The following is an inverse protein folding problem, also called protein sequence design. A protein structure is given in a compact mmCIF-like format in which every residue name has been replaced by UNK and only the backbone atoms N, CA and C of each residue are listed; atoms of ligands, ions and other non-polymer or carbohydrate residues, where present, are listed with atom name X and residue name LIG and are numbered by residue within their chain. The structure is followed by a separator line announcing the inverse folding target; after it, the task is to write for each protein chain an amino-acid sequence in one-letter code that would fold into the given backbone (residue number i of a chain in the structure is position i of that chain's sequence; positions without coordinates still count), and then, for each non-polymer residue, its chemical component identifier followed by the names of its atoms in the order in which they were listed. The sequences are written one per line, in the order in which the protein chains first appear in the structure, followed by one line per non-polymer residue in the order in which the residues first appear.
data_IF_971233305317
#
_entry.id   IF_971233305317
#
_cell.length_a   1.000
_cell.length_b   1.000
_cell.length_c   1.000
_cell.angle_alpha   90.00
_cell.angle_beta   90.00
_cell.angle_gamma   90.00
#
_symmetry.space_group_name_H-M   'P 1'
#
loop_
_entity.id
_entity.type
_entity.pdbx_description
1 polymer ?
#
# COMPACT_ATOMS: atom_id res chain seq x y z
N UNK A 1 -4.57 -12.86 -1.75
CA UNK A 1 -4.33 -13.16 -2.91
C UNK A 1 -3.08 -13.87 -3.29
N UNK A 2 -3.32 -14.77 -3.72
CA UNK A 2 -2.40 -15.68 -4.21
C UNK A 2 -0.51 -15.28 -5.12
N UNK A 3 -1.56 -14.30 -5.74
CA UNK A 3 -0.55 -13.88 -7.01
C UNK A 3 -1.49 -11.98 -7.00
N UNK A 4 0.36 -11.15 -6.80
CA UNK A 4 -0.40 -9.78 -7.07
C UNK A 4 -0.08 -9.33 -8.65
N UNK A 5 -1.40 -9.19 -9.58
CA UNK A 5 -1.09 -8.59 -10.78
C UNK A 5 -1.46 -6.73 -10.52
N UNK A 6 -0.10 -6.70 -11.18
CA UNK A 6 -0.42 -4.86 -10.82
C UNK A 6 -0.38 -4.46 -12.45
N UNK A 7 -2.11 -4.55 -11.89
CA UNK A 7 -3.18 -3.79 -13.45
C UNK A 7 -3.18 -2.32 -13.13
N UNK A 8 -3.05 -1.81 -11.86
CA UNK A 8 -2.96 0.03 -11.73
C UNK A 8 -2.24 0.42 -10.68
N UNK A 9 -1.74 1.50 -11.03
CA UNK A 9 -0.74 1.97 -10.27
C UNK A 9 -1.25 3.81 -10.02
N UNK A 10 -1.16 3.99 -8.73
CA UNK A 10 -1.45 5.39 -9.04
C UNK A 10 -0.93 6.38 -8.35
N UNK A 11 -1.09 7.85 -8.62
CA UNK A 11 0.18 8.40 -7.93
C UNK A 11 -0.65 9.11 -6.28
N UNK A 12 0.64 9.20 -5.49
CA UNK A 12 0.02 9.06 -3.90
C UNK A 12 -0.36 10.86 -3.49
N UNK A 13 -0.39 11.64 -4.11
CA UNK A 13 -0.84 12.44 -4.26
C UNK A 13 -2.68 12.58 -4.25
N UNK A 14 -2.87 11.61 -5.56
CA UNK A 14 -4.21 11.43 -5.68
C UNK A 14 -4.88 10.35 -4.74
N UNK A 15 -4.20 9.57 -4.22
CA UNK A 15 -4.43 8.35 -3.76
C UNK A 15 -4.73 9.06 -2.13
N UNK A 16 -3.82 9.77 -1.51
CA UNK A 16 -4.33 10.82 -0.09
C UNK A 16 -5.35 11.44 -0.41
N UNK A 17 -5.88 12.33 -1.33
CA UNK A 17 -7.71 12.94 -1.81
C UNK A 17 -8.59 11.60 -1.97
N UNK A 18 -8.58 10.68 -1.80
CA UNK A 18 -9.33 9.09 -2.13
C UNK A 18 -9.45 8.70 -1.09
N UNK A 19 -8.81 8.49 -0.17
CA UNK A 19 -8.84 7.60 1.53
C UNK A 19 -8.25 8.88 2.35
N UNK A 20 -8.65 8.45 3.48
CA UNK A 20 -8.57 9.63 5.06
C UNK A 20 -7.42 9.61 5.12
N UNK A 21 -6.63 10.48 5.90
CA UNK A 21 -5.32 10.72 6.25
C UNK A 21 -5.12 9.97 6.86
N UNK A 22 -5.60 9.57 8.01
CA UNK A 22 -5.77 8.64 9.09
C UNK A 22 -5.07 7.24 8.25
N UNK A 23 -4.81 6.54 7.23
CA UNK A 23 -4.67 5.47 6.68
C UNK A 23 -3.31 5.44 6.43
N UNK A 24 -2.76 6.60 6.51
CA UNK A 24 -1.56 7.50 5.87
C UNK A 24 -0.75 7.72 6.63
N UNK A 25 -0.52 7.05 8.65
CA UNK A 25 -0.04 7.90 9.55
C UNK A 25 -0.17 6.29 10.11
N UNK A 26 1.48 5.81 10.47
CA UNK A 26 1.72 4.67 11.11
C UNK A 26 0.89 4.76 12.77
N UNK A 27 1.45 5.82 13.08
CA UNK A 27 0.50 6.13 14.61
C UNK A 27 -0.46 5.94 14.58
N UNK A 28 -1.18 5.95 13.52
CA UNK A 28 -3.17 5.50 14.33
C UNK A 28 -3.45 4.35 14.37
N UNK A 29 -2.87 3.59 13.82
CA UNK A 29 -3.07 2.18 13.99
C UNK A 29 -3.03 1.64 15.45
N UNK A 30 -3.64 1.05 15.65
CA UNK A 30 -4.12 -0.06 17.17
C UNK A 30 -3.99 -0.99 16.61
N UNK A 31 -2.00 -2.01 16.89
CA UNK A 31 -1.69 -2.91 16.27
C UNK A 31 -1.35 -2.56 14.99
N UNK A 32 -2.51 -3.26 14.08
CA UNK A 32 -2.19 -3.59 12.53
C UNK A 32 -3.88 -2.58 12.40
N UNK A 33 -4.28 -2.37 12.88
CA UNK A 33 -5.50 -2.17 12.36
C UNK A 33 -5.75 -0.45 12.17
N UNK A 34 -6.92 0.67 11.55
CA UNK A 34 -7.69 1.67 11.84
C UNK A 34 -8.86 1.35 11.61
N UNK A 35 -9.25 2.39 12.17
CA UNK A 35 -11.20 2.86 12.14
C UNK A 35 -11.47 3.89 11.99
N UNK A 36 -11.33 4.40 11.02
CA UNK A 36 -11.81 6.25 10.78
C UNK A 36 -12.83 7.02 9.44
N UNK A 37 -13.60 7.24 10.15
CA UNK A 37 -14.59 7.92 9.22
C UNK A 37 -15.25 6.63 7.94
N UNK A 38 -15.47 5.46 9.26
CA UNK A 38 -15.82 4.49 8.35
C UNK A 38 -15.34 3.45 7.58
N UNK A 39 -14.34 3.65 7.41
CA UNK A 39 -12.75 3.07 6.95
C UNK A 39 -12.15 2.18 7.80
N UNK A 40 -12.21 1.09 7.14
CA UNK A 40 -11.31 0.09 8.03
C UNK A 40 -10.55 -0.21 7.45
N UNK A 41 -9.16 -0.27 7.56
CA UNK A 41 -7.83 -0.41 7.36
C UNK A 41 -6.89 -0.91 8.17
N UNK A 42 -6.21 -2.70 7.44
CA UNK A 42 -4.79 -2.91 8.08
C UNK A 42 -3.91 -3.04 7.69
N UNK A 43 -2.89 -2.53 7.87
CA UNK A 43 -0.95 -1.79 7.70
C UNK A 43 -0.37 -3.60 7.87
N UNK A 44 0.44 -3.70 7.04
CA UNK A 44 1.21 -5.55 7.28
C UNK A 44 2.59 -4.37 6.77
N UNK A 45 4.12 -4.83 7.08
CA UNK A 45 4.87 -5.12 6.61
C UNK A 45 5.41 -6.27 5.67
N UNK A 46 5.72 -5.65 4.51
CA UNK A 46 5.97 -6.89 3.36
C UNK A 46 7.48 -7.33 4.06
N UNK A 47 7.43 -8.90 4.04
CA UNK A 47 8.63 -9.80 4.16
C UNK A 47 9.14 -10.22 2.82
N UNK A 48 10.17 -10.37 2.27
CA UNK A 48 10.65 -10.92 0.40
C UNK A 48 11.54 -12.09 1.06
N UNK A 49 11.31 -13.41 0.43
CA UNK A 49 11.99 -14.50 0.66
C UNK A 49 13.07 -14.42 -0.06
N UNK A 50 14.41 -14.43 0.30
CA UNK A 50 15.43 -14.01 -0.54
C UNK A 50 16.13 -14.42 -1.69
N UNK A 51 15.81 -15.26 -2.58
CA UNK A 51 15.69 -15.22 -4.03
C UNK A 51 15.18 -14.13 -4.86
N UNK A 52 14.23 -13.30 -4.23
CA UNK A 52 13.37 -12.38 -5.50
C UNK A 52 13.83 -10.73 -4.85
N UNK A 53 14.66 -10.53 -3.95
CA UNK A 53 15.02 -9.47 -2.91
C UNK A 53 15.21 -8.33 -3.78
N UNK A 54 16.52 -8.70 -4.51
CA UNK A 54 16.61 -7.66 -5.70
C UNK A 54 15.47 -6.76 -6.76
N UNK A 55 14.21 -7.61 -7.55
CA UNK A 55 13.40 -7.25 -8.17
C UNK A 55 12.38 -6.07 -7.07
N UNK A 56 12.36 -6.57 -6.03
CA UNK A 56 11.58 -5.75 -5.00
C UNK A 56 12.12 -4.88 -5.07
N UNK A 57 13.14 -4.76 -4.05
CA UNK A 57 14.14 -3.41 -4.35
C UNK A 57 13.65 -2.87 -5.57
N UNK A 58 14.04 -2.63 -7.11
CA UNK A 58 13.91 -2.13 -7.73
C UNK A 58 12.50 -1.75 -8.29
N UNK A 59 11.62 -2.48 -7.74
CA UNK A 59 10.00 -1.68 -7.73
C UNK A 59 9.61 -0.90 -6.90
N UNK A 60 10.55 -0.87 -5.31
CA UNK A 60 10.02 -0.18 -4.19
C UNK A 60 10.71 1.35 -4.85
N UNK A 61 12.00 1.47 -5.13
CA UNK A 61 12.51 2.37 -5.99
C UNK A 61 11.67 3.14 -6.94
N UNK A 62 11.23 2.26 -7.65
CA UNK A 62 10.79 2.53 -8.60
C UNK A 62 9.37 3.53 -8.19
N UNK A 63 8.54 2.69 -7.50
CA UNK A 63 7.86 3.04 -6.56
C UNK A 63 8.09 5.03 -5.95
N UNK A 64 9.35 4.81 -5.38
CA UNK A 64 9.32 6.34 -4.70
C UNK A 64 9.62 7.36 -5.59
N UNK A 65 10.75 6.89 -6.36
CA UNK A 65 10.99 7.76 -7.72
C UNK A 65 10.34 8.65 -8.33
N UNK A 66 8.83 8.00 -8.43
CA UNK A 66 8.02 8.64 -9.43
C UNK A 66 6.59 8.98 -8.47
N UNK A 67 6.51 8.98 -7.02
CA UNK A 67 5.81 9.25 -6.52
C UNK A 67 4.33 7.88 -6.43
N UNK A 68 4.43 6.77 -6.74
CA UNK A 68 3.16 6.09 -7.28
C UNK A 68 3.14 4.91 -6.14
N UNK A 69 1.52 5.00 -5.99
CA UNK A 69 1.42 2.87 -5.44
C UNK A 69 0.87 2.44 -6.31
N UNK A 70 0.96 0.52 -5.72
CA UNK A 70 0.04 -0.24 -6.58
C UNK A 70 -1.22 -0.04 -5.78
N UNK A 71 -1.89 -0.80 -6.94
CA UNK A 71 -3.79 -0.82 -6.72
C UNK A 71 -3.87 -1.92 -6.67
N UNK A 72 -4.33 -3.07 -6.22
CA UNK A 72 -5.25 -4.27 -6.54
C UNK A 72 -6.76 -3.89 -5.67
N UNK A 73 -8.06 -4.32 -6.86
CA UNK A 73 -8.96 -4.42 -6.21
C UNK A 73 -9.39 -5.65 -5.84
N UNK A 74 -9.69 -6.26 -4.76
CA UNK A 74 -10.22 -7.45 -4.31
C UNK A 74 -11.35 -8.13 -4.51
N UNK A 75 -12.38 -9.06 -4.52
CA UNK A 75 -13.17 -9.41 -4.78
C UNK A 75 -14.71 -9.20 -3.99
N UNK A 76 -14.25 -8.97 -2.47
CA UNK A 76 -15.15 -8.32 -1.70
C UNK A 76 -14.93 -6.86 -1.35
N UNK A 77 -14.67 -6.07 -2.52
CA UNK A 77 -14.32 -5.17 -2.88
C UNK A 77 -13.52 -4.32 -2.01
N UNK A 78 -12.90 -4.77 -1.15
CA UNK A 78 -11.51 -4.05 -0.60
C UNK A 78 -10.58 -4.09 -1.84
N UNK A 79 -9.75 -3.44 -1.12
CA UNK A 79 -8.50 -2.65 -1.70
C UNK A 79 -7.28 -2.64 -1.21
N UNK A 80 -6.65 -3.70 -1.64
CA UNK A 80 -4.82 -3.47 -1.48
C UNK A 80 -4.31 -2.10 -2.11
N UNK A 81 -3.30 -2.23 -1.64
CA UNK A 81 -2.57 -0.79 -1.52
C UNK A 81 -1.19 -1.48 -1.10
N UNK A 82 -0.36 -0.99 -2.36
CA UNK A 82 1.50 -1.80 -1.66
C UNK A 82 1.97 -0.09 -2.22
N UNK A 83 2.58 0.59 -1.01
CA UNK A 83 3.30 1.84 -1.31
C UNK A 83 4.83 1.85 -0.59
N UNK A 84 5.29 2.63 -0.74
CA UNK A 84 6.79 2.84 0.01
C UNK A 84 6.22 2.70 1.28
N UNK A 85 7.30 2.36 2.16
CA UNK A 85 6.95 2.81 3.70
C UNK A 85 7.19 4.79 4.02
N UNK A 86 8.18 5.06 3.17
CA UNK A 86 8.39 6.59 2.71
C UNK A 86 6.68 7.21 2.97
N UNK A 87 5.94 6.87 2.55
CA UNK A 87 4.75 7.25 2.13
C UNK A 87 3.71 7.03 3.80
N UNK A 88 3.94 6.50 4.49
CA UNK A 88 3.24 6.49 5.81
C UNK A 88 3.42 7.37 6.40
#
# INVERSE_FOLDING_TARGET
PPKLDINHVMGLAELKKKLPEAAFRKRNYTGNEVCFQGLYSSLYEVEISNKEQHRVDQLVENLKKKDLAIIKYLRDRGVLIILPASAL
#
